data_IF_653939682284
#
_entry.id   IF_653939682284
#
_cell.length_a   1.000
_cell.length_b   1.000
_cell.length_c   1.000
_cell.angle_alpha   90.00
_cell.angle_beta   90.00
_cell.angle_gamma   90.00
#
_symmetry.space_group_name_H-M   'P 1'
#
loop_
_entity.id
_entity.type
_entity.pdbx_description
1 polymer ?
#
# COMPACT_ATOMS: atom_id res chain seq x y z
N UNK A 1 41.53 0.04 62.57
CA UNK A 1 41.04 1.14 61.07
C UNK A 1 41.41 -0.02 60.20
N UNK A 2 42.43 -0.91 59.87
CA UNK A 2 42.66 -2.06 58.73
C UNK A 2 41.78 -3.34 58.50
N UNK A 3 41.16 -3.34 59.57
CA UNK A 3 39.93 -4.18 59.73
C UNK A 3 38.96 -4.16 58.73
N UNK A 4 38.26 -2.97 59.04
CA UNK A 4 37.53 -2.28 58.89
C UNK A 4 36.89 -1.57 57.03
N UNK A 5 38.49 -1.08 56.98
CA UNK A 5 38.93 -0.94 55.33
C UNK A 5 38.58 -2.57 54.57
N UNK A 6 39.47 -3.21 54.94
CA UNK A 6 39.50 -4.79 54.49
C UNK A 6 38.07 -5.68 53.87
N UNK A 7 36.74 -5.46 55.27
CA UNK A 7 35.99 -5.52 55.30
C UNK A 7 34.88 -5.04 53.89
N UNK A 8 35.45 -3.83 54.13
CA UNK A 8 34.40 -2.92 52.91
C UNK A 8 35.00 -2.93 51.75
N UNK A 9 36.20 -3.42 51.54
CA UNK A 9 36.75 -3.73 50.41
C UNK A 9 36.15 -5.00 49.98
N UNK A 10 36.30 -5.84 50.94
CA UNK A 10 35.39 -7.64 50.56
C UNK A 10 33.98 -7.20 49.96
N UNK A 11 33.52 -6.32 50.28
CA UNK A 11 31.34 -6.22 50.19
C UNK A 11 31.91 -5.29 48.86
N UNK A 12 32.60 -3.93 48.70
CA UNK A 12 32.57 -3.81 47.34
C UNK A 12 32.71 -4.74 46.40
N UNK A 13 33.95 -5.94 46.50
CA UNK A 13 33.71 -6.72 45.12
C UNK A 13 32.99 -7.68 45.08
N UNK A 14 32.46 -8.05 46.03
CA UNK A 14 31.35 -8.92 45.94
C UNK A 14 29.79 -8.40 45.26
N UNK A 15 29.74 -7.17 46.23
CA UNK A 15 28.98 -6.23 45.08
C UNK A 15 28.66 -6.46 43.53
N UNK A 16 29.91 -5.95 43.26
CA UNK A 16 30.32 -5.74 41.93
C UNK A 16 30.35 -7.22 40.97
N UNK A 17 30.50 -8.58 41.68
CA UNK A 17 30.69 -9.94 41.32
C UNK A 17 28.87 -10.18 41.33
N UNK A 18 28.20 -9.57 42.12
CA UNK A 18 26.59 -10.04 42.18
C UNK A 18 25.69 -9.15 41.43
N UNK A 19 26.40 -7.75 41.19
CA UNK A 19 26.11 -7.09 39.75
C UNK A 19 25.98 -7.25 38.53
N UNK A 20 27.32 -8.25 38.34
CA UNK A 20 27.69 -8.44 36.53
C UNK A 20 27.23 -9.72 36.56
N UNK A 21 26.61 -10.63 37.79
CA UNK A 21 25.61 -11.79 37.65
C UNK A 21 24.49 -10.91 36.93
N UNK A 22 23.70 -10.68 37.65
CA UNK A 22 22.55 -9.96 37.41
C UNK A 22 22.29 -9.23 36.17
N UNK A 23 23.47 -8.63 35.76
CA UNK A 23 23.10 -7.95 34.13
C UNK A 23 23.34 -9.11 33.19
N UNK A 24 23.69 -9.77 33.65
CA UNK A 24 24.48 -11.11 32.65
C UNK A 24 22.86 -12.03 32.50
N UNK A 25 22.26 -12.17 33.57
CA UNK A 25 20.81 -12.91 33.72
C UNK A 25 20.06 -12.16 33.01
N UNK A 26 19.80 -10.61 33.55
CA UNK A 26 19.03 -9.64 32.52
C UNK A 26 19.03 -9.89 30.92
N UNK A 27 20.12 -9.83 30.62
CA UNK A 27 20.82 -9.22 28.74
C UNK A 27 20.29 -11.08 28.47
N UNK A 28 20.33 -12.54 29.26
CA UNK A 28 20.00 -13.67 28.76
C UNK A 28 18.26 -13.67 28.69
N UNK A 29 17.92 -13.24 29.22
CA UNK A 29 16.23 -12.88 29.19
C UNK A 29 15.99 -12.58 28.24
N UNK A 30 15.87 -11.16 28.03
CA UNK A 30 15.65 -10.19 26.65
C UNK A 30 16.22 -10.56 25.64
N UNK A 31 17.22 -11.43 25.40
CA UNK A 31 17.33 -12.23 24.29
C UNK A 31 16.62 -13.33 23.69
N UNK A 32 16.21 -14.05 25.12
CA UNK A 32 15.62 -14.72 24.47
C UNK A 32 14.08 -14.45 24.02
N UNK A 33 13.37 -13.15 24.92
CA UNK A 33 12.42 -12.56 23.83
C UNK A 33 12.58 -11.72 22.95
N UNK A 34 14.03 -11.69 22.64
CA UNK A 34 13.76 -10.99 21.38
C UNK A 34 13.62 -12.56 20.29
N UNK A 35 14.83 -13.38 20.55
CA UNK A 35 14.36 -14.35 19.33
C UNK A 35 13.02 -14.63 19.63
N UNK A 36 11.87 -15.09 20.42
CA UNK A 36 10.69 -15.35 20.53
C UNK A 36 10.28 -14.43 19.49
N UNK A 37 10.07 -12.62 19.78
CA UNK A 37 9.38 -11.72 18.78
C UNK A 37 9.78 -11.83 17.34
N UNK A 38 11.01 -11.99 16.99
CA UNK A 38 11.59 -12.82 15.90
C UNK A 38 10.87 -13.67 15.08
N UNK A 39 11.27 -14.96 15.60
CA UNK A 39 10.57 -15.71 15.35
C UNK A 39 8.68 -15.99 14.90
N UNK A 40 7.78 -15.18 16.17
CA UNK A 40 6.88 -14.68 15.40
C UNK A 40 6.78 -14.11 14.54
N UNK A 41 7.04 -13.00 14.66
CA UNK A 41 7.28 -12.11 13.16
C UNK A 41 7.73 -12.66 11.96
N UNK A 42 8.54 -13.79 11.87
CA UNK A 42 8.91 -14.76 10.51
C UNK A 42 7.53 -15.73 10.05
N UNK A 43 7.23 -16.03 11.35
CA UNK A 43 5.79 -16.48 11.07
C UNK A 43 4.76 -16.06 10.74
N UNK A 44 4.33 -14.61 11.17
CA UNK A 44 3.31 -14.23 10.57
C UNK A 44 3.65 -13.35 8.98
N UNK A 45 4.94 -12.89 9.19
CA UNK A 45 4.94 -12.41 7.56
C UNK A 45 5.12 -14.02 6.74
N UNK A 46 5.52 -15.20 6.89
CA UNK A 46 4.75 -16.09 6.20
C UNK A 46 3.40 -16.29 6.08
N UNK A 47 2.87 -16.09 6.66
CA UNK A 47 0.82 -15.86 6.71
C UNK A 47 0.23 -15.16 5.52
N UNK A 48 1.17 -13.54 6.29
CA UNK A 48 0.94 -12.98 4.92
C UNK A 48 1.11 -13.10 3.71
N UNK A 49 2.32 -13.54 3.78
CA UNK A 49 2.59 -14.08 1.62
C UNK A 49 1.59 -14.76 1.46
N UNK A 50 0.93 -16.38 1.95
CA UNK A 50 -0.03 -16.85 1.76
C UNK A 50 -0.95 -16.47 1.49
N UNK A 51 -1.52 -15.30 2.03
CA UNK A 51 -2.53 -14.67 1.94
C UNK A 51 -2.61 -13.61 1.06
N UNK A 52 -1.18 -13.17 0.64
CA UNK A 52 -1.18 -12.37 -1.11
C UNK A 52 -1.64 -13.02 -2.15
N UNK A 53 -0.83 -14.66 -1.69
CA UNK A 53 -1.15 -15.52 -2.74
C UNK A 53 -2.56 -15.89 -3.46
N UNK A 54 -3.21 -16.06 -2.12
CA UNK A 54 -4.96 -17.12 -2.20
C UNK A 54 -5.56 -15.46 -2.64
N UNK A 55 -4.99 -14.27 -2.59
CA UNK A 55 -5.95 -13.14 -2.72
C UNK A 55 -5.91 -12.54 -4.14
N UNK A 56 -4.40 -13.22 -4.96
CA UNK A 56 -3.59 -12.74 -5.71
C UNK A 56 -4.74 -13.81 -6.76
N UNK A 57 -4.71 -14.93 -6.23
CA UNK A 57 -5.67 -16.22 -6.59
C UNK A 57 -6.71 -16.05 -7.02
N UNK A 58 -7.60 -15.43 -5.70
CA UNK A 58 -8.83 -15.07 -6.05
C UNK A 58 -9.20 -13.97 -7.08
N UNK A 59 -8.63 -12.85 -7.02
CA UNK A 59 -8.50 -11.89 -7.48
C UNK A 59 -8.10 -12.07 -8.94
N UNK A 60 -7.99 -13.11 -9.75
CA UNK A 60 -7.45 -13.52 -11.10
C UNK A 60 -8.60 -13.57 -11.73
N UNK A 61 -8.34 -12.87 -13.55
CA UNK A 61 -9.16 -12.45 -14.25
C UNK A 61 -10.06 -13.64 -14.13
N UNK A 62 -9.18 -14.95 -14.55
CA UNK A 62 -9.81 -15.80 -14.98
C UNK A 62 -10.87 -16.61 -14.12
N UNK A 63 -10.56 -16.54 -12.39
CA UNK A 63 -11.21 -16.85 -11.47
C UNK A 63 -12.48 -16.25 -11.24
N UNK A 64 -12.41 -14.71 -11.54
CA UNK A 64 -13.44 -13.74 -11.62
C UNK A 64 -14.52 -13.57 -12.60
N UNK A 65 -14.15 -14.58 -13.88
CA UNK A 65 -14.70 -14.66 -15.13
C UNK A 65 -15.05 -15.73 -14.61
N UNK A 66 -14.78 -16.74 -14.26
CA UNK A 66 -16.05 -18.39 -13.61
C UNK A 66 -16.64 -18.41 -12.76
N UNK A 67 -16.40 -17.04 -11.80
CA UNK A 67 -17.11 -16.90 -10.87
C UNK A 67 -18.28 -15.69 -10.94
N UNK A 68 -17.82 -15.00 -12.19
CA UNK A 68 -19.23 -14.30 -13.08
C UNK A 68 -20.31 -15.15 -13.55
N UNK A 69 -19.69 -15.91 -14.21
CA UNK A 69 -20.16 -16.83 -15.19
C UNK A 69 -21.34 -18.24 -14.36
N UNK A 70 -20.93 -18.25 -13.56
CA UNK A 70 -21.80 -19.43 -12.56
C UNK A 70 -22.66 -18.84 -11.45
N UNK A 71 -22.21 -17.51 -11.47
CA UNK A 71 -23.02 -16.53 -10.18
C UNK A 71 -23.84 -16.01 -11.07
N UNK A 72 -24.31 -14.98 -12.18
CA UNK A 72 -24.49 -13.85 -12.75
C UNK A 72 -25.57 -14.51 -14.02
N UNK A 73 -24.97 -15.97 -14.12
CA UNK A 73 -26.13 -16.52 -15.71
C UNK A 73 -25.24 -15.16 -17.32
N UNK A 74 -24.72 -14.66 -17.14
CA UNK A 74 -24.61 -13.26 -17.90
C UNK A 74 -23.10 -13.78 -18.93
N UNK A 75 -24.00 -13.90 -20.11
CA UNK A 75 -23.01 -14.25 -21.15
C UNK A 75 -21.85 -13.12 -21.71
N UNK A 76 -20.56 -13.49 -22.06
CA UNK A 76 -19.44 -12.57 -22.00
C UNK A 76 -19.91 -11.37 -23.04
N UNK A 77 -20.01 -10.22 -23.09
CA UNK A 77 -20.12 -9.39 -24.06
C UNK A 77 -19.51 -9.18 -25.00
N UNK A 78 -20.28 -9.72 -26.15
CA UNK A 78 -19.92 -9.75 -27.74
C UNK A 78 -19.69 -7.91 -28.11
N UNK A 79 -18.55 -8.21 -28.96
CA UNK A 79 -18.37 -7.35 -29.87
C UNK A 79 -19.37 -6.27 -30.42
N UNK A 80 -20.36 -7.27 -31.00
CA UNK A 80 -21.96 -6.95 -31.56
C UNK A 80 -22.37 -5.99 -30.55
N UNK A 81 -22.38 -6.14 -28.93
CA UNK A 81 -23.19 -5.25 -28.08
C UNK A 81 -22.70 -4.42 -27.59
N UNK A 82 -21.53 -3.91 -27.96
CA UNK A 82 -21.38 -2.49 -27.58
C UNK A 82 -21.56 -1.59 -28.51
N UNK A 83 -22.60 -0.78 -28.36
CA UNK A 83 -22.93 0.12 -29.28
C UNK A 83 -21.41 1.40 -29.51
N UNK A 84 -21.86 1.76 -31.00
CA UNK A 84 -20.14 2.96 -31.55
C UNK A 84 -21.05 4.06 -30.52
N UNK A 85 -20.20 4.80 -30.31
CA UNK A 85 -20.86 6.14 -30.13
C UNK A 85 -21.86 7.25 -31.01
N UNK A 86 -22.13 6.72 -32.62
CA UNK A 86 -23.16 6.77 -32.74
C UNK A 86 -24.39 6.29 -32.79
N UNK A 87 -23.76 5.35 -32.57
CA UNK A 87 -25.34 4.33 -32.52
C UNK A 87 -25.75 4.44 -30.70
N UNK A 88 -25.28 4.50 -30.31
CA UNK A 88 -25.40 4.99 -28.92
C UNK A 88 -26.25 6.88 -28.69
N UNK A 89 -25.80 7.48 -29.23
CA UNK A 89 -26.53 9.24 -29.78
C UNK A 89 -27.39 8.85 -30.34
N UNK A 90 -27.48 7.56 -31.58
CA UNK A 90 -29.23 7.42 -32.02
C UNK A 90 -30.16 6.88 -31.06
N UNK A 91 -30.04 6.16 -30.33
CA UNK A 91 -30.31 5.10 -29.57
C UNK A 91 -31.28 5.73 -28.68
N UNK A 92 -29.98 6.88 -27.84
CA UNK A 92 -30.51 7.76 -26.48
C UNK A 92 -31.05 8.67 -26.39
N UNK A 93 -30.68 9.54 -27.82
CA UNK A 93 -30.48 11.10 -28.52
C UNK A 93 -29.26 11.76 -27.98
N UNK A 94 -28.80 12.43 -28.66
CA UNK A 94 -27.58 13.34 -28.74
C UNK A 94 -27.82 14.01 -27.69
N UNK A 95 -27.28 13.58 -26.12
CA UNK A 95 -27.92 14.59 -24.87
C UNK A 95 -27.74 15.62 -24.99
N UNK A 96 -28.41 16.82 -24.70
CA UNK A 96 -28.67 18.14 -24.70
C UNK A 96 -27.10 18.43 -24.58
N UNK A 97 -26.41 19.37 -25.23
CA UNK A 97 -25.21 19.80 -25.38
C UNK A 97 -24.80 20.66 -24.30
N UNK A 98 -24.25 19.73 -22.94
CA UNK A 98 -23.63 19.92 -21.69
C UNK A 98 -23.26 21.00 -21.85
N UNK A 99 -23.07 22.31 -20.98
CA UNK A 99 -22.62 23.47 -21.26
C UNK A 99 -20.53 23.06 -20.92
N UNK A 100 -20.35 22.38 -20.11
CA UNK A 100 -18.90 21.23 -20.03
C UNK A 100 -18.34 21.54 -21.22
N UNK A 101 -18.92 20.89 -22.26
CA UNK A 101 -18.07 20.69 -23.58
C UNK A 101 -17.60 22.14 -24.02
N UNK A 102 -17.98 22.96 -23.98
CA UNK A 102 -17.89 24.67 -24.24
C UNK A 102 -16.64 25.13 -23.64
N UNK A 103 -16.65 24.88 -22.19
CA UNK A 103 -15.23 25.19 -21.76
C UNK A 103 -14.00 24.93 -22.59
N UNK A 104 -13.38 23.82 -22.60
CA UNK A 104 -12.77 23.47 -23.16
C UNK A 104 -12.52 24.04 -25.05
N UNK A 105 -13.34 24.45 -25.47
CA UNK A 105 -13.24 24.65 -26.68
C UNK A 105 -13.03 26.79 -26.39
N UNK A 106 -13.53 27.25 -25.28
CA UNK A 106 -13.16 28.93 -25.40
C UNK A 106 -11.54 28.64 -24.89
N UNK A 107 -10.91 28.14 -24.40
CA UNK A 107 -9.50 27.68 -23.96
C UNK A 107 -8.62 28.12 -25.50
N UNK A 108 -8.92 27.04 -26.30
CA UNK A 108 -8.24 26.89 -27.58
C UNK A 108 -8.46 28.46 -28.27
N UNK A 109 -9.30 29.46 -27.90
CA UNK A 109 -9.92 30.26 -29.11
C UNK A 109 -8.70 31.75 -28.41
N UNK A 110 -8.26 32.21 -27.97
CA UNK A 110 -7.33 32.66 -26.94
C UNK A 110 -6.28 32.90 -27.16
N UNK A 111 -5.96 31.83 -28.12
CA UNK A 111 -4.29 31.42 -28.37
C UNK A 111 -4.12 31.99 -29.74
N UNK A 112 -5.14 32.60 -30.55
CA UNK A 112 -4.90 32.38 -32.23
C UNK A 112 -5.19 33.53 -32.43
N UNK A 113 -5.60 34.61 -31.77
CA UNK A 113 -5.98 36.69 -31.87
C UNK A 113 -4.91 37.28 -31.50
N UNK A 114 -3.49 37.44 -31.70
CA UNK A 114 -2.97 38.40 -32.07
C UNK A 114 -1.86 38.12 -32.30
N UNK A 115 -1.02 38.51 -33.30
CA UNK A 115 -0.09 39.35 -33.65
C UNK A 115 -0.99 39.81 -35.32
N UNK A 116 -0.97 40.73 -35.28
CA UNK A 116 -0.85 42.00 -36.25
C UNK A 116 -0.07 42.81 -36.82
N UNK A 117 1.13 42.56 -38.03
CA UNK A 117 2.07 43.29 -37.84
C UNK A 117 1.83 44.82 -38.23
N UNK A 118 1.91 45.80 -37.44
CA UNK A 118 2.43 47.02 -37.51
C UNK A 118 3.01 47.30 -39.03
N UNK A 119 2.20 47.17 -39.93
CA UNK A 119 3.47 48.27 -41.05
C UNK A 119 3.73 49.76 -40.84
N UNK A 120 4.61 49.95 -41.34
CA UNK A 120 5.76 51.13 -41.10
C UNK A 120 5.38 51.30 -42.40
N UNK A 121 5.18 52.51 -42.67
CA UNK A 121 5.55 53.87 -43.31
C UNK A 121 4.65 55.17 -43.24
#
# INVERSE_FOLDING_TARGET
MLKLSMLLLCLIVAAAAAGRYKADAAVREMRGELHKLDNAKAEELSKIQVLRAEVAYLESPENLAAIATTMTDLEPLTGAQLLTAEDFELAFGAGEPSPLRNVAAMDRKVEVAQIEPLAVN
#
